data_IF_393888002296
#
_entry.id   IF_393888002296
#
_cell.length_a   1.000
_cell.length_b   1.000
_cell.length_c   1.000
_cell.angle_alpha   90.00
_cell.angle_beta   90.00
_cell.angle_gamma   90.00
#
_symmetry.space_group_name_H-M   'P 1'
#
loop_
_entity.id
_entity.type
_entity.pdbx_description
1 polymer ?
#
# COMPACT_ATOMS: atom_id res chain seq x y z
N UNK A 1 -11.06 7.66 8.83
CA UNK A 1 -11.36 7.16 7.49
C UNK A 1 -10.96 5.35 7.65
N UNK A 2 -12.47 4.64 7.17
CA UNK A 2 -11.75 3.18 7.21
C UNK A 2 -11.45 2.59 5.59
N UNK A 3 -10.25 1.61 5.82
CA UNK A 3 -10.15 1.27 4.36
C UNK A 3 -11.08 0.91 3.25
N UNK A 4 -11.08 1.36 2.53
CA UNK A 4 -12.42 0.73 1.79
C UNK A 4 -12.42 -0.32 0.44
N UNK A 5 -11.70 -1.39 0.58
CA UNK A 5 -11.12 -2.52 0.02
C UNK A 5 -12.14 -3.00 0.72
N UNK A 6 -12.81 -4.10 -0.08
CA UNK A 6 -13.75 -5.48 0.34
C UNK A 6 -12.72 -6.60 0.41
N UNK A 7 -11.60 -6.76 0.07
CA UNK A 7 -10.67 -7.27 0.24
C UNK A 7 -9.13 -6.51 0.68
N UNK A 8 -8.88 -7.20 2.03
CA UNK A 8 -7.92 -6.41 2.81
C UNK A 8 -6.70 -6.84 2.49
N UNK A 9 -6.62 -6.58 1.38
CA UNK A 9 -4.64 -6.83 0.96
C UNK A 9 -4.27 -6.05 -0.51
N UNK A 10 -3.40 -5.88 -0.48
CA UNK A 10 -2.76 -5.23 -1.39
C UNK A 10 -1.68 -5.61 -2.65
N UNK A 11 -2.35 -6.16 -3.85
CA UNK A 11 -1.37 -6.54 -4.97
C UNK A 11 -0.33 -5.46 -5.24
N UNK A 12 1.42 -5.86 -4.74
CA UNK A 12 2.31 -5.42 -4.90
C UNK A 12 3.14 -5.62 -6.37
N UNK A 13 2.98 -5.01 -7.24
CA UNK A 13 3.32 -5.07 -8.77
C UNK A 13 5.23 -4.91 -9.54
N UNK A 14 6.03 -5.16 -8.13
CA UNK A 14 6.99 -4.79 -8.46
C UNK A 14 7.72 -5.23 -10.12
N UNK A 15 8.18 -4.35 -10.49
CA UNK A 15 9.06 -4.81 -11.73
C UNK A 15 8.29 -5.25 -12.76
N UNK A 16 6.95 -4.49 -12.96
CA UNK A 16 5.75 -5.05 -14.21
C UNK A 16 6.70 -3.71 -15.30
N UNK A 17 6.16 -4.54 -16.30
CA UNK A 17 6.48 -3.45 -17.73
C UNK A 17 5.31 -3.46 -17.86
N UNK A 18 5.07 -2.22 -18.98
CA UNK A 18 3.97 -1.26 -19.81
C UNK A 18 3.22 -2.39 -20.08
N UNK A 19 3.79 -3.30 -20.77
CA UNK A 19 3.57 -4.42 -21.88
C UNK A 19 2.68 -5.48 -21.54
N UNK A 20 2.74 -6.05 -20.25
CA UNK A 20 2.57 -7.24 -19.13
C UNK A 20 1.19 -6.17 -18.41
N UNK A 21 1.36 -4.37 -17.91
CA UNK A 21 0.69 -4.44 -16.85
C UNK A 21 -1.01 -4.57 -16.86
N UNK A 22 -1.72 -4.49 -18.37
CA UNK A 22 -2.78 -4.55 -18.06
C UNK A 22 -3.24 -5.89 -17.82
N UNK A 23 -2.82 -7.04 -18.48
CA UNK A 23 -3.02 -8.08 -18.46
C UNK A 23 -3.00 -9.11 -17.08
N UNK A 24 -2.02 -8.46 -16.56
CA UNK A 24 -1.27 -8.70 -15.19
C UNK A 24 -2.23 -8.23 -14.15
N UNK A 25 -2.43 -6.75 -14.26
CA UNK A 25 -3.66 -6.10 -13.04
C UNK A 25 -4.93 -6.84 -13.30
N UNK A 26 -5.87 -7.05 -14.66
CA UNK A 26 -6.81 -7.78 -15.11
C UNK A 26 -7.06 -8.79 -13.96
N UNK A 27 -6.00 -9.60 -14.50
CA UNK A 27 -5.87 -11.07 -13.33
C UNK A 27 -6.08 -11.01 -12.25
N UNK A 28 -4.84 -10.09 -11.52
CA UNK A 28 -5.38 -9.75 -10.25
C UNK A 28 -6.54 -9.40 -9.77
N UNK A 29 -7.17 -8.54 -10.52
CA UNK A 29 -8.51 -8.09 -10.01
C UNK A 29 -9.49 -8.85 -10.11
N UNK A 30 -9.43 -10.10 -11.26
CA UNK A 30 -10.42 -10.92 -11.66
C UNK A 30 -10.41 -11.97 -10.59
N UNK A 31 -9.18 -12.33 -10.07
CA UNK A 31 -8.63 -13.21 -8.50
C UNK A 31 -9.31 -12.57 -7.16
N UNK A 32 -9.86 -11.15 -7.23
CA UNK A 32 -10.53 -10.66 -6.71
C UNK A 32 -9.91 -9.58 -5.46
N UNK A 33 -8.65 -8.94 -6.16
CA UNK A 33 -7.79 -8.15 -5.68
C UNK A 33 -8.39 -6.61 -5.64
N UNK A 34 -8.93 -5.79 -5.01
CA UNK A 34 -9.35 -4.51 -5.67
C UNK A 34 -8.29 -3.34 -4.66
N UNK A 35 -7.54 -3.77 -4.59
CA UNK A 35 -6.03 -3.06 -4.33
C UNK A 35 -4.82 -3.32 -4.82
N UNK A 36 -4.26 -2.33 -6.30
CA UNK A 36 -3.17 -2.49 -7.00
C UNK A 36 -2.22 -1.62 -6.32
N UNK A 37 -0.70 -2.32 -6.72
CA UNK A 37 0.26 -0.55 -6.20
C UNK A 37 1.36 -1.07 -7.42
N UNK A 38 1.87 -0.57 -8.03
CA UNK A 38 2.87 -0.36 -9.03
C UNK A 38 4.01 0.19 -8.50
N UNK A 39 5.19 -0.12 -7.57
CA UNK A 39 6.28 0.49 -7.16
C UNK A 39 6.93 1.19 -8.69
N UNK A 40 7.40 2.79 -8.07
CA UNK A 40 7.88 3.55 -8.45
C UNK A 40 9.22 2.85 -9.24
N UNK A 41 10.21 2.29 -8.52
CA UNK A 41 10.99 1.38 -9.16
C UNK A 41 10.89 0.50 -9.47
N UNK A 42 9.62 0.05 -10.47
CA UNK A 42 9.30 -0.64 -11.55
C UNK A 42 9.98 -0.06 -13.05
N UNK A 43 10.19 -0.57 -14.13
CA UNK A 43 10.57 0.11 -15.48
C UNK A 43 9.16 0.68 -16.15
N UNK A 44 9.46 2.21 -16.78
CA UNK A 44 8.54 2.49 -16.92
C UNK A 44 6.95 2.97 -16.46
N UNK A 45 6.91 2.67 -15.30
CA UNK A 45 6.06 2.98 -14.64
C UNK A 45 4.93 4.55 -14.75
N UNK A 46 5.28 5.24 -15.60
CA UNK A 46 4.96 6.69 -15.79
C UNK A 46 3.86 6.32 -17.01
N UNK A 47 4.09 5.20 -18.34
CA UNK A 47 3.50 4.66 -18.94
C UNK A 47 2.53 3.30 -18.34
N UNK A 48 2.98 2.57 -16.94
CA UNK A 48 1.98 1.24 -16.70
C UNK A 48 0.70 1.94 -16.18
N UNK A 49 0.96 3.02 -14.97
CA UNK A 49 0.30 3.38 -14.28
C UNK A 49 -1.17 3.98 -15.13
N UNK A 50 -0.74 5.11 -15.51
CA UNK A 50 -2.03 6.04 -16.61
C UNK A 50 -3.14 4.97 -17.08
N UNK A 51 -2.22 4.20 -17.64
CA UNK A 51 -2.96 2.79 -18.79
C UNK A 51 -4.41 1.82 -17.82
N UNK A 52 -3.07 0.90 -16.41
CA UNK A 52 -4.14 0.64 -15.52
C UNK A 52 -5.05 1.43 -14.96
N UNK A 53 -4.82 2.78 -14.50
CA UNK A 53 -5.96 3.24 -14.19
C UNK A 53 -7.28 4.02 -15.02
N UNK A 54 -7.05 4.58 -16.40
CA UNK A 54 -8.19 3.75 -16.93
C UNK A 54 -9.03 2.69 -17.60
N UNK A 55 -8.12 2.07 -17.09
CA UNK A 55 -8.81 0.50 -17.90
C UNK A 55 -8.99 -0.71 -16.16
N UNK A 56 -9.08 0.28 -15.21
CA UNK A 56 -9.56 -0.40 -14.11
C UNK A 56 -9.65 0.74 -12.72
N UNK A 57 -9.46 2.11 -12.72
CA UNK A 57 -9.59 2.48 -11.71
C UNK A 57 -11.11 2.98 -11.06
N UNK A 58 -12.52 2.37 -11.95
CA UNK A 58 -13.47 2.12 -11.40
C UNK A 58 -13.86 0.82 -10.65
N UNK A 59 -13.16 0.10 -10.72
CA UNK A 59 -12.95 -1.46 -10.15
C UNK A 59 -12.50 -1.56 -9.18
N UNK A 60 -10.95 -0.74 -9.01
CA UNK A 60 -9.76 -1.11 -7.87
C UNK A 60 -9.43 0.36 -7.60
N UNK A 61 -8.88 0.40 -6.44
CA UNK A 61 -8.06 1.34 -6.23
C UNK A 61 -7.00 0.73 -6.38
N UNK A 62 -6.43 1.58 -7.40
CA UNK A 62 -5.39 2.08 -8.45
C UNK A 62 -3.91 2.79 -7.53
N UNK A 63 -2.96 2.59 -7.35
CA UNK A 63 -1.65 3.43 -7.27
C UNK A 63 -0.68 3.13 -7.30
N UNK A 64 0.27 3.76 -6.39
CA UNK A 64 2.13 3.53 -6.24
C UNK A 64 2.54 2.72 -5.09
N UNK A 65 3.37 2.03 -5.35
CA UNK A 65 4.26 2.23 -4.35
C UNK A 65 5.76 2.59 -4.23
N UNK A 66 6.51 2.59 -3.24
CA UNK A 66 7.72 3.34 -3.14
C UNK A 66 7.88 4.73 -3.51
N UNK A 67 7.15 5.44 -3.18
CA UNK A 67 6.91 7.15 -3.59
C UNK A 67 7.70 7.73 -2.52
N UNK A 68 8.60 8.29 -2.62
CA UNK A 68 9.51 8.58 -1.78
C UNK A 68 10.13 10.14 -1.77
N UNK A 69 9.32 10.95 -2.66
CA UNK A 69 9.37 12.52 -2.75
C UNK A 69 7.75 12.78 -3.04
N UNK A 70 7.40 14.06 -2.35
CA UNK A 70 6.44 14.92 -2.42
C UNK A 70 6.04 15.23 -4.22
N UNK A 71 6.69 15.62 -5.48
CA UNK A 71 7.05 15.59 -6.78
C UNK A 71 6.32 14.54 -7.54
N UNK A 72 6.56 13.20 -6.99
CA UNK A 72 5.99 12.00 -7.30
C UNK A 72 4.36 12.01 -7.15
N UNK A 73 4.15 12.88 -5.77
CA UNK A 73 2.50 12.23 -5.35
C UNK A 73 1.70 13.91 -6.34
N UNK A 74 2.16 14.27 -6.94
CA UNK A 74 1.89 15.45 -7.57
C UNK A 74 2.02 14.64 -9.05
N UNK A 75 2.29 13.80 -9.71
CA UNK A 75 2.80 13.55 -10.45
C UNK A 75 1.31 12.31 -11.14
N UNK A 76 1.34 11.50 -10.05
CA UNK A 76 0.72 10.47 -9.32
C UNK A 76 -0.81 11.30 -9.19
N UNK A 77 -1.12 12.28 -9.22
CA UNK A 77 -2.20 12.44 -8.56
C UNK A 77 -2.66 13.42 -10.34
N UNK A 78 -2.13 13.67 -11.15
CA UNK A 78 -2.65 13.64 -12.65
C UNK A 78 -2.54 12.70 -13.07
N UNK A 79 -2.46 11.43 -13.11
CA UNK A 79 -2.86 10.42 -13.39
C UNK A 79 -3.59 9.43 -12.81
N UNK A 80 -4.49 10.39 -11.92
CA UNK A 80 -5.81 9.85 -11.62
C UNK A 80 -5.65 8.32 -10.36
N UNK A 81 -4.38 8.31 -9.71
CA UNK A 81 -3.76 7.30 -8.84
C UNK A 81 -4.85 7.75 -7.42
N UNK A 82 -5.19 6.64 -6.56
CA UNK A 82 -5.84 7.00 -5.68
C UNK A 82 -5.15 6.13 -4.27
N UNK A 83 -4.41 5.43 -4.71
CA UNK A 83 -3.42 5.08 -3.74
C UNK A 83 -1.81 5.35 -3.49
N UNK A 84 -1.14 5.68 -2.22
CA UNK A 84 0.29 6.13 -2.11
C UNK A 84 0.64 5.05 -1.13
N UNK A 85 1.25 4.37 -0.97
CA UNK A 85 2.21 3.44 -0.81
C UNK A 85 3.76 3.63 -0.31
N UNK A 86 4.12 3.82 0.72
CA UNK A 86 5.62 4.45 0.92
C UNK A 86 6.12 2.87 1.76
N UNK A 87 7.54 2.81 1.63
CA UNK A 87 8.86 1.72 2.36
C UNK A 87 9.05 2.60 3.39
N UNK A 88 8.73 4.14 4.11
CA UNK A 88 9.60 4.87 5.17
C UNK A 88 7.74 5.62 5.56
N UNK A 89 8.76 6.59 5.84
CA UNK A 89 7.92 8.05 6.88
C UNK A 89 8.49 9.39 6.28
N UNK A 90 7.66 9.75 5.09
CA UNK A 90 8.03 11.17 4.97
C UNK A 90 6.85 11.84 4.94
N UNK A 91 6.72 13.09 5.88
CA UNK A 91 5.25 13.54 6.12
C UNK A 91 4.91 14.46 4.72
N UNK A 92 5.74 15.01 4.04
CA UNK A 92 5.24 15.81 3.14
C UNK A 92 4.79 14.79 2.01
N UNK A 93 4.87 13.63 2.17
CA UNK A 93 4.58 12.99 0.72
C UNK A 93 3.27 12.53 1.29
N UNK A 94 3.01 12.35 2.65
CA UNK A 94 2.09 11.63 3.41
C UNK A 94 0.19 13.14 3.03
N UNK A 95 1.30 13.95 3.84
CA UNK A 95 0.55 15.47 3.83
C UNK A 95 -0.06 15.24 2.43
N UNK A 96 0.63 15.57 1.38
CA UNK A 96 0.26 15.81 0.06
C UNK A 96 -0.40 15.11 -0.52
N UNK A 97 -0.26 13.85 -0.47
CA UNK A 97 -1.41 12.78 -1.13
C UNK A 97 -2.55 12.37 0.06
N UNK A 98 -2.97 12.69 0.96
CA UNK A 98 -3.95 13.14 1.95
C UNK A 98 -4.80 14.29 1.45
N UNK A 99 -4.22 15.17 0.90
CA UNK A 99 -4.38 16.73 0.38
C UNK A 99 -5.20 16.60 -1.34
N UNK A 100 -4.73 15.68 -1.99
CA UNK A 100 -5.35 14.93 -2.91
C UNK A 100 -6.43 14.21 -2.85
N UNK A 101 -6.80 13.83 -1.35
CA UNK A 101 -7.32 12.90 -1.32
C UNK A 101 -7.83 11.14 -1.57
N UNK A 102 -6.02 11.58 -1.68
CA UNK A 102 -5.62 9.97 -1.55
C UNK A 102 -5.73 8.54 -0.80
N UNK A 103 -5.36 7.91 -0.62
CA UNK A 103 -5.69 6.62 0.50
C UNK A 103 -4.03 6.79 0.71
N UNK A 104 -3.97 6.49 1.90
CA UNK A 104 -2.61 6.70 2.12
C UNK A 104 -1.87 5.27 3.18
N UNK A 105 -1.06 4.70 2.69
CA UNK A 105 -0.48 3.46 3.62
C UNK A 105 0.98 3.64 3.76
N UNK A 106 1.46 4.39 4.39
CA UNK A 106 2.80 4.38 4.76
C UNK A 106 3.46 3.49 5.40
N UNK A 107 4.97 3.32 4.92
CA UNK A 107 5.76 1.97 5.57
C UNK A 107 6.70 2.54 7.10
N UNK A 108 6.56 2.07 7.91
CA UNK A 108 6.99 2.20 9.25
C UNK A 108 7.34 0.97 9.97
N UNK A 109 8.46 1.01 10.89
CA UNK A 109 8.92 0.21 11.80
C UNK A 109 8.70 0.24 13.36
N UNK A 110 8.59 1.89 14.02
CA UNK A 110 8.41 2.12 15.12
C UNK A 110 7.26 2.62 15.47
N UNK A 111 7.15 2.80 16.68
CA UNK A 111 6.02 3.48 17.47
C UNK A 111 6.04 5.24 16.89
N UNK A 112 7.55 5.86 17.35
CA UNK A 112 7.78 7.27 16.84
C UNK A 112 7.35 7.43 14.89
N UNK A 113 7.65 6.78 14.27
CA UNK A 113 7.46 6.51 13.08
C UNK A 113 5.87 6.38 12.60
N UNK A 114 5.45 5.14 13.30
CA UNK A 114 3.69 5.25 13.02
C UNK A 114 2.84 6.23 13.29
N UNK A 115 3.34 7.12 14.61
CA UNK A 115 2.86 8.46 15.04
C UNK A 115 2.64 10.08 14.57
N UNK A 116 3.76 9.58 13.50
CA UNK A 116 4.52 10.55 13.03
C UNK A 116 3.35 10.40 11.32
N UNK A 117 3.27 9.20 11.13
CA UNK A 117 2.21 9.74 9.99
C UNK A 117 1.03 9.60 10.59
N UNK A 118 0.81 9.24 11.40
CA UNK A 118 -0.83 9.48 11.82
C UNK A 118 -0.99 10.92 12.08
N UNK A 119 -0.09 12.00 12.79
CA UNK A 119 0.08 13.10 12.72
C UNK A 119 -0.07 13.93 11.45
N UNK A 120 0.30 13.00 10.29
CA UNK A 120 0.61 13.66 8.61
C UNK A 120 -0.64 13.65 8.32
N UNK A 121 -1.13 12.60 8.83
CA UNK A 121 -3.13 12.26 8.28
C UNK A 121 -3.29 10.98 7.31
N UNK A 122 -2.30 9.86 7.69
CA UNK A 122 -2.34 8.77 7.45
C UNK A 122 -3.44 8.24 7.49
N UNK A 123 -4.03 7.18 6.97
CA UNK A 123 -5.29 6.39 7.10
C UNK A 123 -5.35 5.04 7.53
N UNK A 124 -4.04 4.51 6.85
CA UNK A 124 -3.65 3.01 7.24
C UNK A 124 -2.10 3.20 7.65
N UNK A 125 -1.42 2.03 7.99
CA UNK A 125 0.07 1.70 8.56
C UNK A 125 0.68 0.75 7.85
N UNK A 126 1.15 0.17 7.52
CA UNK A 126 2.06 -0.22 6.51
C UNK A 126 3.69 -0.77 7.79
N UNK A 127 3.23 -2.15 7.96
CA UNK A 127 4.64 -2.56 8.87
C UNK A 127 5.59 -3.15 7.89
N UNK A 128 6.51 -2.54 7.74
CA UNK A 128 7.26 -2.80 6.94
C UNK A 128 9.44 -2.97 7.11
N UNK A 129 10.06 -3.73 6.81
CA UNK A 129 9.71 -5.14 6.37
C UNK A 129 8.86 -6.33 7.69
N UNK A 130 8.27 -6.65 7.31
CA UNK A 130 7.07 -7.18 8.53
C UNK A 130 7.50 -8.57 8.79
N UNK A 131 8.43 -9.23 8.34
CA UNK A 131 9.07 -10.70 8.16
C UNK A 131 10.31 -10.55 9.24
N UNK A 132 11.16 -9.32 9.54
CA UNK A 132 11.98 -8.92 10.03
C UNK A 132 11.62 -8.78 11.86
N UNK A 133 10.36 -8.63 12.00
CA UNK A 133 9.98 -8.25 13.16
C UNK A 133 9.35 -9.07 14.22
N UNK A 134 7.80 -9.45 12.85
CA UNK A 134 7.05 -10.85 13.30
C UNK A 134 5.84 -10.48 13.77
N UNK A 135 5.02 -11.47 13.98
CA UNK A 135 3.47 -11.23 14.42
C UNK A 135 3.54 -10.44 16.06
N UNK A 136 4.36 -10.73 16.66
CA UNK A 136 4.03 -10.45 18.15
C UNK A 136 4.83 -8.70 18.14
N UNK A 137 5.45 -8.88 17.19
CA UNK A 137 5.97 -7.10 17.42
C UNK A 137 5.00 -5.88 16.87
N UNK A 138 4.15 -6.96 15.72
CA UNK A 138 3.29 -5.82 15.81
C UNK A 138 1.84 -6.15 16.61
N UNK A 139 1.30 -7.08 17.13
CA UNK A 139 0.68 -7.25 18.40
C UNK A 139 0.92 -6.01 19.20
N UNK A 140 2.05 -6.21 19.71
CA UNK A 140 2.67 -4.83 21.07
C UNK A 140 2.66 -3.69 20.37
N UNK A 141 3.24 -3.32 19.19
CA UNK A 141 3.10 -1.72 18.68
C UNK A 141 1.26 -1.71 18.49
N UNK A 142 0.77 -2.41 18.01
CA UNK A 142 -1.07 -1.99 18.12
C UNK A 142 -1.31 -1.73 19.90
N UNK A 143 -0.73 -2.08 20.45
CA UNK A 143 -1.79 -2.03 22.06
C UNK A 143 -1.16 -0.46 22.17
N UNK A 144 -0.51 0.35 21.42
CA UNK A 144 -0.24 1.69 21.61
C UNK A 144 -0.82 2.42 20.57
N UNK A 145 -1.70 2.17 19.43
CA UNK A 145 -2.11 2.67 18.13
C UNK A 145 -3.76 2.76 18.50
N UNK A 146 -3.81 3.83 17.80
CA UNK A 146 -5.63 4.35 17.89
C UNK A 146 -6.04 2.52 17.32
N UNK A 147 -7.55 2.64 17.95
CA UNK A 147 -7.83 1.03 17.59
C UNK A 147 -8.23 1.48 16.30
N UNK A 148 -8.86 2.16 15.58
CA UNK A 148 -9.89 2.07 14.22
C UNK A 148 -8.71 2.35 13.12
N UNK A 149 -6.93 2.47 13.49
CA UNK A 149 -6.26 2.41 12.76
C UNK A 149 -5.97 0.97 11.81
N UNK A 150 -6.29 0.50 10.76
CA UNK A 150 -5.63 0.15 9.74
C UNK A 150 -4.61 -0.40 9.76
N UNK A 151 -3.98 -1.55 10.18
CA UNK A 151 -2.61 -1.89 10.18
C UNK A 151 -2.49 -3.28 9.20
N UNK A 152 -1.27 -3.06 8.07
CA UNK A 152 -0.93 -4.09 7.09
C UNK A 152 0.51 -4.83 7.17
N UNK A 153 0.38 -6.09 7.22
CA UNK A 153 1.77 -6.68 7.08
C UNK A 153 2.49 -6.55 5.47
N UNK A 154 3.75 -6.17 5.72
CA UNK A 154 4.00 -6.10 4.19
C UNK A 154 5.89 -6.60 4.89
N UNK A 155 5.95 -7.05 2.82
CA UNK A 155 7.23 -7.99 3.23
C UNK A 155 7.12 -9.65 4.09
N UNK A 156 7.32 -10.27 2.77
CA UNK A 156 7.91 -12.11 3.62
C UNK A 156 6.11 -12.32 3.63
N UNK A 157 5.16 -11.74 3.62
CA UNK A 157 3.84 -12.21 3.84
C UNK A 157 3.59 -13.37 2.62
N UNK A 158 3.12 -14.45 2.46
CA UNK A 158 2.77 -15.30 1.91
C UNK A 158 1.03 -15.82 1.90
N UNK A 159 0.40 -16.85 1.18
CA UNK A 159 -0.48 -17.65 1.27
C UNK A 159 -0.73 -18.53 3.14
N UNK A 160 0.22 -19.42 2.97
CA UNK A 160 0.15 -19.96 4.26
C UNK A 160 1.01 -19.13 5.52
N UNK A 161 1.49 -18.32 5.39
CA UNK A 161 1.83 -17.23 6.72
C UNK A 161 0.63 -16.23 6.51
N UNK A 162 -0.18 -15.78 6.25
CA UNK A 162 -1.33 -14.75 6.41
C UNK A 162 -1.91 -14.55 7.45
N UNK A 163 -2.69 -16.12 7.69
CA UNK A 163 -3.35 -15.76 8.99
C UNK A 163 -2.47 -15.85 10.23
N UNK A 164 -1.38 -15.91 10.13
CA UNK A 164 -0.47 -15.02 11.49
C UNK A 164 -0.50 -13.67 12.26
N UNK A 165 -1.07 -13.37 10.84
CA UNK A 165 -0.63 -11.63 10.44
C UNK A 165 -1.84 -11.10 10.87
N UNK A 166 -2.96 -11.69 10.64
CA UNK A 166 -4.40 -11.50 10.83
C UNK A 166 -4.69 -11.40 12.62
N UNK A 167 -4.42 -12.81 12.98
CA UNK A 167 -3.98 -13.33 14.24
C UNK A 167 -3.60 -12.32 15.72
N UNK A 168 -2.08 -11.39 14.45
CA UNK A 168 -1.46 -10.23 15.31
C UNK A 168 -2.11 -9.17 15.28
N UNK A 169 -3.19 -9.22 14.71
CA UNK A 169 -4.26 -8.07 14.15
C UNK A 169 -4.41 -7.12 13.34
N UNK A 170 -3.57 -7.51 12.23
CA UNK A 170 -3.17 -6.64 11.31
C UNK A 170 -4.97 -6.86 10.66
N UNK A 171 -5.25 -5.28 9.98
CA UNK A 171 -6.65 -5.32 9.09
C UNK A 171 -6.28 -6.07 7.76
N UNK A 172 -5.11 -6.34 7.48
CA UNK A 172 -4.69 -7.12 6.01
C UNK A 172 -3.35 -7.05 5.38
N UNK A 173 -2.84 -7.13 4.38
CA UNK A 173 -1.64 -7.49 4.36
C UNK A 173 -1.31 -6.76 2.77
N UNK A 174 0.02 -6.77 2.20
CA UNK A 174 0.25 -6.38 0.97
C UNK A 174 1.49 -7.76 0.35
N UNK A 175 0.96 -8.35 -0.54
CA UNK A 175 1.06 -9.35 -1.17
C UNK A 175 2.54 -9.11 -2.62
N UNK A 176 3.16 -9.34 -2.45
CA UNK A 176 4.62 -9.24 -3.72
C UNK A 176 4.84 -10.39 -4.70
N UNK A 177 5.21 -10.95 -3.93
CA UNK A 177 6.31 -12.32 -4.43
C UNK A 177 6.09 -13.24 -5.03
N UNK A 178 4.30 -13.36 -4.69
CA UNK A 178 3.60 -14.36 -4.88
C UNK A 178 2.56 -14.27 -6.62
N UNK A 179 2.56 -13.02 -6.53
CA UNK A 179 1.69 -12.18 -8.00
C UNK A 179 2.65 -12.02 -8.81
#
# INVERSE_FOLDING_TARGET
MQWQTKLPLIAILRGIKPDEALAHVGAVIDAGFDAVEIPLNSPQWEQSIPAIVDAYGDKALIGAGTVLKPEQVDALARMGCQLIVTPNIHSEVIRRAVGYGMTVCPGCATATEAFTALEAGAQALKIFPSSAFGPQYIKALKAVLPSDIAVFAVGGVTPENLAQWIDAGCAGAGLGSDL
#
